data_IF_958708685143
#
_entry.id   IF_958708685143
#
_cell.length_a   1.000
_cell.length_b   1.000
_cell.length_c   1.000
_cell.angle_alpha   90.00
_cell.angle_beta   90.00
_cell.angle_gamma   90.00
#
_symmetry.space_group_name_H-M   'P 1'
#
loop_
_entity.id
_entity.type
_entity.pdbx_description
1 polymer ?
#
# COMPACT_ATOMS: atom_id res chain seq x y z
N UNK A 1 38.71 -24.73 13.44
CA UNK A 1 37.28 -25.21 12.16
C UNK A 1 37.23 -24.19 11.71
N UNK A 2 37.80 -22.90 10.73
CA UNK A 2 36.68 -21.58 10.21
C UNK A 2 36.29 -22.21 9.16
N UNK A 3 34.97 -22.19 9.13
CA UNK A 3 33.52 -22.38 8.32
C UNK A 3 33.85 -21.41 7.37
N UNK A 4 34.45 -21.66 6.59
CA UNK A 4 33.78 -20.52 4.88
C UNK A 4 32.25 -20.63 4.91
N UNK A 5 31.57 -19.60 5.40
CA UNK A 5 30.24 -18.90 4.73
C UNK A 5 30.45 -18.46 3.93
N UNK A 6 29.74 -19.49 2.83
CA UNK A 6 29.58 -19.28 1.78
C UNK A 6 28.34 -17.74 1.71
N UNK A 7 29.33 -16.88 0.68
CA UNK A 7 28.41 -15.82 0.34
C UNK A 7 26.57 -15.93 -0.28
N UNK A 8 25.68 -16.53 0.26
CA UNK A 8 24.65 -16.19 0.33
C UNK A 8 24.15 -14.99 1.32
N UNK A 9 23.81 -14.24 0.59
CA UNK A 9 23.16 -13.11 1.06
C UNK A 9 22.12 -13.61 1.79
N UNK A 10 21.56 -14.15 2.67
CA UNK A 10 20.17 -14.29 3.94
C UNK A 10 19.93 -12.62 3.91
N UNK A 11 19.11 -12.34 3.08
CA UNK A 11 18.61 -11.01 3.23
C UNK A 11 16.57 -11.70 3.16
N UNK A 12 16.47 -11.69 4.48
CA UNK A 12 15.02 -12.33 4.94
C UNK A 12 14.32 -10.59 4.25
N UNK A 13 12.72 -11.43 3.91
CA UNK A 13 11.79 -10.40 3.50
C UNK A 13 11.12 -9.47 4.35
N UNK A 14 11.32 -9.90 5.28
CA UNK A 14 11.26 -8.88 6.16
C UNK A 14 12.33 -7.87 6.86
N UNK A 15 13.32 -7.63 6.09
CA UNK A 15 14.30 -6.43 5.61
C UNK A 15 13.98 -5.68 4.69
N UNK A 16 12.90 -5.92 3.90
CA UNK A 16 12.31 -4.98 3.31
C UNK A 16 11.17 -4.39 3.60
N UNK A 17 10.53 -4.32 4.82
CA UNK A 17 9.94 -3.39 5.09
C UNK A 17 10.23 -1.96 5.27
N UNK A 18 11.22 -1.67 5.44
CA UNK A 18 11.91 -0.45 5.31
C UNK A 18 11.36 0.31 4.31
N UNK A 19 11.31 -0.53 3.09
CA UNK A 19 10.82 0.14 1.83
C UNK A 19 9.25 0.63 1.43
N UNK A 20 8.58 0.35 2.85
CA UNK A 20 7.14 0.25 3.13
C UNK A 20 6.90 2.22 3.31
N UNK A 21 7.39 2.84 3.37
CA UNK A 21 7.92 4.10 3.79
C UNK A 21 8.62 4.87 1.97
N UNK A 22 7.15 5.71 1.87
CA UNK A 22 8.03 6.11 0.24
C UNK A 22 8.11 7.62 0.69
N UNK A 23 8.67 8.35 0.76
CA UNK A 23 9.12 9.83 0.74
C UNK A 23 9.48 10.92 -1.03
N UNK A 24 9.02 12.01 -0.39
CA UNK A 24 10.12 13.27 -1.74
C UNK A 24 11.01 12.63 -2.41
N UNK A 25 11.99 11.58 -1.99
CA UNK A 25 13.35 11.46 -2.97
C UNK A 25 12.78 10.22 -3.51
N UNK A 26 11.93 9.10 -3.32
CA UNK A 26 11.72 8.45 -4.14
C UNK A 26 11.31 8.69 -5.85
N UNK A 27 11.86 7.63 -6.34
CA UNK A 27 11.98 7.84 -7.91
C UNK A 27 10.87 6.69 -8.74
N UNK A 28 9.88 7.42 -8.64
CA UNK A 28 9.06 5.92 -9.67
C UNK A 28 8.75 6.10 -11.16
N UNK A 29 8.88 4.69 -11.30
CA UNK A 29 8.84 4.68 -13.02
C UNK A 29 7.27 3.08 -12.72
N UNK A 30 7.04 3.40 -13.77
CA UNK A 30 5.57 3.21 -14.37
C UNK A 30 5.70 2.06 -15.20
N UNK A 31 5.20 0.44 -14.72
CA UNK A 31 4.85 -0.53 -15.91
C UNK A 31 3.28 -0.32 -16.54
N UNK A 32 3.60 -0.36 -17.85
CA UNK A 32 2.35 -0.02 -18.04
C UNK A 32 2.07 1.39 -18.44
N UNK A 33 3.64 1.82 -18.58
CA UNK A 33 2.96 3.47 -18.53
C UNK A 33 2.32 4.48 -19.74
N UNK A 34 2.71 3.40 -21.57
CA UNK A 34 1.65 3.95 -22.42
C UNK A 34 0.11 3.00 -22.39
N UNK A 35 -0.36 2.82 -21.19
CA UNK A 35 -1.75 2.12 -21.19
C UNK A 35 -2.58 2.85 -20.50
N UNK A 36 -4.10 3.08 -20.91
CA UNK A 36 -4.94 4.07 -20.07
C UNK A 36 -4.44 4.26 -18.92
N UNK A 37 -4.91 3.75 -17.94
CA UNK A 37 -4.50 3.64 -17.08
C UNK A 37 -3.20 4.40 -16.31
N UNK A 38 -2.30 3.88 -17.32
CA UNK A 38 -0.77 3.92 -16.64
C UNK A 38 -0.40 5.44 -17.65
N UNK A 39 -1.05 5.75 -17.96
CA UNK A 39 -0.94 7.64 -18.78
C UNK A 39 -2.03 8.33 -17.70
N UNK A 40 -2.99 7.83 -17.13
CA UNK A 40 -4.02 9.04 -16.67
C UNK A 40 -3.55 9.09 -15.11
N UNK A 41 -2.72 7.88 -14.50
CA UNK A 41 -2.65 8.14 -12.96
C UNK A 41 -1.10 8.76 -12.70
N UNK A 42 -0.01 8.16 -14.10
CA UNK A 42 1.03 9.19 -14.03
C UNK A 42 1.07 10.53 -14.29
N UNK A 43 -0.14 11.01 -15.00
CA UNK A 43 -0.55 12.39 -14.72
C UNK A 43 -0.53 12.83 -14.26
N UNK A 44 -1.55 12.72 -13.25
CA UNK A 44 -1.96 12.94 -11.86
C UNK A 44 -1.21 12.64 -10.82
N UNK A 45 0.19 11.63 -10.81
CA UNK A 45 1.16 11.64 -9.91
C UNK A 45 2.09 12.84 -10.23
N UNK A 46 2.00 13.21 -11.57
CA UNK A 46 2.97 14.48 -11.85
C UNK A 46 2.66 15.76 -11.31
N UNK A 47 0.94 15.88 -11.93
CA UNK A 47 0.23 17.14 -10.81
C UNK A 47 0.40 16.92 -9.29
N UNK A 48 0.81 15.60 -8.49
CA UNK A 48 0.63 15.77 -7.65
C UNK A 48 2.24 16.18 -6.61
N UNK A 49 3.09 16.41 -7.23
CA UNK A 49 4.67 16.57 -7.33
C UNK A 49 5.29 15.19 -6.96
N UNK A 50 4.92 14.17 -7.12
CA UNK A 50 5.47 12.65 -7.43
C UNK A 50 6.22 12.78 -8.44
N UNK A 51 7.57 12.30 -8.12
CA UNK A 51 9.12 12.26 -8.72
C UNK A 51 8.94 10.65 -9.75
N UNK A 52 7.93 11.06 -11.14
CA UNK A 52 8.11 10.31 -11.50
C UNK A 52 9.13 10.31 -12.99
N UNK A 53 9.41 8.59 -12.91
CA UNK A 53 11.06 9.23 -13.64
C UNK A 53 11.17 8.64 -15.15
N UNK A 54 9.87 8.23 -15.33
CA UNK A 54 9.40 7.44 -16.53
C UNK A 54 8.89 6.05 -16.63
N UNK A 55 8.54 5.11 -17.42
CA UNK A 55 8.18 3.80 -17.30
C UNK A 55 8.39 2.97 -18.03
N UNK A 56 7.71 1.36 -18.24
CA UNK A 56 8.04 0.72 -19.23
C UNK A 56 6.89 -0.11 -20.07
N UNK A 57 7.01 -0.01 -21.58
CA UNK A 57 6.46 -0.47 -22.38
C UNK A 57 6.93 -1.24 -23.51
N UNK A 58 6.71 -2.62 -22.92
CA UNK A 58 7.54 -3.84 -24.02
C UNK A 58 7.40 -2.98 -25.67
N UNK A 59 8.39 -2.70 -26.29
CA UNK A 59 8.57 -2.37 -27.92
C UNK A 59 8.03 -1.03 -28.25
N UNK A 60 8.59 -0.09 -27.39
CA UNK A 60 8.13 1.48 -27.52
C UNK A 60 9.35 1.80 -26.48
N UNK A 61 9.97 1.53 -25.99
CA UNK A 61 11.89 1.77 -25.64
C UNK A 61 12.15 2.73 -26.07
N UNK A 62 13.07 3.81 -25.76
CA UNK A 62 13.47 4.81 -26.59
C UNK A 62 12.51 5.95 -26.82
N UNK A 63 11.06 5.93 -26.53
CA UNK A 63 10.06 7.00 -26.94
C UNK A 63 10.08 7.77 -25.76
N UNK A 64 9.28 9.08 -26.02
CA UNK A 64 9.19 9.75 -24.71
C UNK A 64 7.62 9.54 -24.35
N UNK A 65 6.91 9.69 -23.43
CA UNK A 65 5.79 10.09 -22.87
C UNK A 65 5.39 11.16 -21.74
N UNK A 66 4.68 11.99 -21.83
CA UNK A 66 4.18 12.88 -20.80
C UNK A 66 5.88 13.78 -21.03
N UNK A 67 6.58 14.13 -21.46
CA UNK A 67 8.03 14.64 -21.49
C UNK A 67 9.14 13.34 -20.22
N UNK A 68 8.39 12.26 -20.19
CA UNK A 68 9.34 10.90 -19.67
C UNK A 68 9.99 10.07 -20.69
N UNK A 69 11.19 9.48 -20.19
CA UNK A 69 11.35 8.36 -21.20
C UNK A 69 10.40 6.99 -20.96
N UNK A 70 10.13 6.39 -22.45
CA UNK A 70 9.66 4.48 -22.09
C UNK A 70 10.83 4.00 -22.47
N UNK A 71 10.80 2.95 -21.31
CA UNK A 71 11.89 1.55 -21.41
C UNK A 71 11.13 0.27 -21.97
N UNK A 72 11.92 -0.35 -22.79
CA UNK A 72 11.69 -1.56 -23.00
C UNK A 72 11.40 -2.62 -21.69
N UNK A 73 12.10 -2.49 -20.50
CA UNK A 73 12.38 -3.50 -19.55
C UNK A 73 12.56 -2.67 -17.98
N UNK A 74 11.92 -3.20 -17.08
CA UNK A 74 12.14 -2.65 -15.84
C UNK A 74 13.85 -2.56 -15.15
N UNK A 75 14.81 -3.20 -15.71
CA UNK A 75 16.03 -2.90 -15.64
C UNK A 75 16.42 -1.80 -16.43
N UNK A 76 16.58 -1.83 -17.39
CA UNK A 76 16.74 -0.60 -18.33
C UNK A 76 16.34 0.60 -17.48
N UNK A 77 15.03 0.78 -17.32
CA UNK A 77 14.21 1.61 -16.55
C UNK A 77 14.92 2.21 -14.96
N UNK A 78 15.39 1.32 -14.44
CA UNK A 78 15.56 1.28 -13.04
C UNK A 78 17.51 1.75 -13.09
N UNK A 79 18.51 1.25 -13.78
CA UNK A 79 19.74 1.53 -14.06
C UNK A 79 20.17 2.96 -14.69
N UNK A 80 18.69 3.33 -15.81
CA UNK A 80 18.99 4.91 -16.30
C UNK A 80 18.20 5.90 -15.79
N UNK A 81 17.11 5.57 -14.50
CA UNK A 81 16.68 6.53 -13.72
C UNK A 81 16.86 6.54 -12.29
N UNK A 82 17.56 5.94 -11.74
CA UNK A 82 17.45 5.41 -10.43
C UNK A 82 16.21 5.07 -9.62
N UNK A 83 15.62 4.51 -9.96
CA UNK A 83 14.27 4.53 -9.49
C UNK A 83 14.26 3.72 -8.29
N UNK A 84 13.45 3.98 -7.06
CA UNK A 84 13.37 3.51 -5.73
C UNK A 84 12.32 2.45 -5.77
N UNK A 85 11.19 3.09 -6.60
CA UNK A 85 10.06 1.72 -6.76
C UNK A 85 9.54 2.17 -8.60
N UNK A 86 8.64 0.67 -8.18
CA UNK A 86 7.51 0.72 -9.58
C UNK A 86 6.15 0.50 -8.89
N UNK A 87 5.57 1.00 -9.80
CA UNK A 87 3.62 1.00 -10.32
C UNK A 87 3.24 0.52 -11.11
N UNK A 88 2.18 -0.65 -11.12
CA UNK A 88 2.29 -1.77 -12.63
C UNK A 88 0.90 -0.97 -12.06
N UNK A 89 0.43 -0.57 -13.54
CA UNK A 89 -0.67 -0.11 -14.36
C UNK A 89 -1.56 -1.24 -15.85
N UNK A 90 -0.48 -2.42 -15.52
CA UNK A 90 -0.76 -3.37 -16.59
C UNK A 90 -2.09 -4.28 -16.38
N UNK A 91 -2.61 -5.24 -17.49
CA UNK A 91 -4.00 -6.02 -17.25
C UNK A 91 -3.90 -6.76 -16.32
N UNK A 92 -4.51 -7.43 -15.39
CA UNK A 92 -4.44 -8.74 -14.63
C UNK A 92 -3.82 -9.70 -15.29
N UNK A 93 -3.83 -10.51 -16.81
CA UNK A 93 -3.48 -11.58 -16.91
C UNK A 93 -1.81 -11.15 -17.09
N UNK A 94 -1.06 -9.80 -17.30
CA UNK A 94 -0.17 -10.14 -17.30
C UNK A 94 0.89 -9.06 -15.57
N UNK A 95 -0.14 -9.26 -14.95
CA UNK A 95 -0.08 -8.02 -13.79
C UNK A 95 1.26 -9.19 -12.70
N UNK A 96 1.39 -10.18 -12.97
CA UNK A 96 2.25 -11.58 -12.43
C UNK A 96 3.65 -10.92 -12.92
N UNK A 97 3.87 -11.54 -14.33
CA UNK A 97 5.08 -11.57 -15.01
C UNK A 97 5.31 -9.76 -15.03
N UNK A 98 4.87 -8.93 -14.51
CA UNK A 98 5.24 -7.34 -14.45
C UNK A 98 5.30 -7.19 -12.97
N UNK A 99 4.82 -7.93 -12.04
CA UNK A 99 5.65 -8.19 -10.76
C UNK A 99 7.03 -9.00 -10.17
N UNK A 100 7.21 -10.03 -11.39
CA UNK A 100 8.44 -11.08 -11.51
C UNK A 100 9.69 -9.75 -12.01
N UNK A 101 9.29 -9.41 -12.93
CA UNK A 101 9.88 -8.31 -13.72
C UNK A 101 10.87 -7.43 -12.92
N UNK A 102 10.04 -7.14 -11.65
CA UNK A 102 10.74 -5.94 -11.06
C UNK A 102 10.95 -6.51 -9.89
N UNK A 103 10.65 -7.28 -9.80
CA UNK A 103 11.35 -8.38 -8.61
C UNK A 103 12.96 -8.73 -9.28
N UNK A 104 13.23 -9.44 -10.16
CA UNK A 104 14.43 -9.47 -11.48
C UNK A 104 15.37 -8.52 -11.27
N UNK A 105 14.64 -7.16 -11.34
CA UNK A 105 15.28 -6.09 -11.62
C UNK A 105 15.60 -5.38 -10.27
N UNK A 106 15.46 -6.17 -9.28
CA UNK A 106 15.83 -5.74 -7.76
C UNK A 106 15.02 -4.48 -7.13
N UNK A 107 13.58 -3.97 -8.09
CA UNK A 107 12.90 -2.77 -7.48
C UNK A 107 13.08 -2.79 -5.97
N UNK A 108 13.87 -1.47 -5.33
CA UNK A 108 13.46 -1.82 -3.82
C UNK A 108 11.91 -1.73 -3.11
N UNK A 109 11.05 -1.18 -3.67
CA UNK A 109 9.35 -1.27 -4.01
C UNK A 109 8.66 -1.60 -5.18
N UNK A 110 7.56 -2.62 -5.05
CA UNK A 110 6.67 -3.01 -5.86
C UNK A 110 5.46 -2.33 -5.51
N UNK A 111 4.63 -1.36 -6.35
CA UNK A 111 3.31 -1.05 -6.01
C UNK A 111 2.57 -2.23 -7.32
N UNK A 112 1.85 -2.67 -7.29
CA UNK A 112 0.91 -3.74 -8.21
C UNK A 112 -0.03 -2.82 -8.04
N UNK A 113 -1.05 -2.71 -9.19
CA UNK A 113 -2.56 -2.08 -8.75
C UNK A 113 -3.54 -3.23 -9.27
N UNK A 114 -4.78 -3.78 -8.41
CA UNK A 114 -5.11 -4.34 -9.28
C UNK A 114 -6.65 -4.06 -9.70
N UNK A 115 -7.89 -3.88 -10.13
CA UNK A 115 -8.80 -3.32 -10.21
C UNK A 115 -9.04 -2.95 -9.14
N UNK A 116 -9.17 -1.37 -8.73
CA UNK A 116 -9.94 -1.20 -7.94
C UNK A 116 -8.90 -0.35 -6.18
N UNK A 117 -8.27 -0.77 -5.48
CA UNK A 117 -7.39 -0.36 -4.70
C UNK A 117 -6.28 0.51 -4.42
N UNK A 118 -6.16 1.48 -3.53
CA UNK A 118 -4.91 2.57 -3.53
C UNK A 118 -4.30 1.94 -2.43
N UNK A 119 -2.48 2.02 -3.10
CA UNK A 119 -1.86 1.52 -2.68
C UNK A 119 -0.73 2.03 -1.83
N UNK A 120 -0.37 3.40 -1.71
CA UNK A 120 0.65 4.57 -0.93
C UNK A 120 0.15 5.60 -1.01
N UNK A 121 0.61 6.54 0.26
CA UNK A 121 0.77 7.66 -0.29
C UNK A 121 1.42 8.35 1.29
N UNK A 122 2.25 9.23 0.91
CA UNK A 122 3.07 9.95 2.25
C UNK A 122 2.44 11.25 1.96
N UNK A 123 1.24 11.75 2.43
CA UNK A 123 0.78 13.09 2.29
C UNK A 123 2.19 14.24 1.94
N UNK A 124 1.75 14.88 0.96
CA UNK A 124 2.44 15.71 0.55
C UNK A 124 3.52 15.61 0.00
N UNK A 125 4.10 14.62 -0.18
CA UNK A 125 5.62 14.22 -0.67
C UNK A 125 5.60 13.16 -1.61
N UNK A 126 4.95 11.87 -1.73
CA UNK A 126 4.84 10.53 -2.89
C UNK A 126 3.87 10.21 -2.56
N UNK A 127 2.86 9.96 -3.98
CA UNK A 127 2.24 9.35 -4.31
C UNK A 127 1.98 8.00 -5.47
N UNK A 128 1.87 7.16 -4.88
CA UNK A 128 1.76 5.92 -5.69
C UNK A 128 0.90 4.97 -6.12
N UNK A 129 -0.39 5.14 -6.68
CA UNK A 129 -1.04 4.32 -6.89
C UNK A 129 -3.06 5.30 -7.08
N UNK A 130 -3.95 4.67 -7.17
CA UNK A 130 -5.45 5.67 -7.45
C UNK A 130 -5.88 6.45 -6.43
N UNK A 131 -5.11 6.95 -5.45
CA UNK A 131 -6.04 7.63 -4.54
C UNK A 131 -6.42 8.94 -4.97
N UNK A 132 -7.17 9.72 -4.19
CA UNK A 132 -7.47 11.15 -4.14
C UNK A 132 -6.66 11.92 -3.37
N UNK A 133 -5.51 12.45 -4.13
CA UNK A 133 -4.70 13.24 -2.93
C UNK A 133 -5.01 14.35 -2.07
N UNK A 134 -6.66 14.83 -2.60
CA UNK A 134 -6.94 15.74 -1.41
C UNK A 134 -7.56 15.14 -0.48
N UNK A 135 -8.09 14.37 -0.32
CA UNK A 135 -8.27 13.59 0.90
C UNK A 135 -7.42 13.42 2.04
N UNK A 136 -6.14 13.75 1.45
CA UNK A 136 -4.85 13.12 2.64
C UNK A 136 -4.15 14.78 2.51
N UNK A 137 -3.62 14.35 4.26
CA UNK A 137 -3.09 15.76 4.76
C UNK A 137 -2.11 15.86 5.75
N UNK A 138 -0.48 16.15 5.34
CA UNK A 138 0.42 15.20 6.34
C UNK A 138 0.11 15.65 7.77
N UNK A 139 0.30 14.37 8.47
CA UNK A 139 -0.09 14.51 9.75
C UNK A 139 0.75 13.19 10.28
N UNK A 140 -0.29 12.94 11.90
CA UNK A 140 0.25 11.67 12.87
C UNK A 140 -0.29 10.27 13.08
N UNK A 141 -1.41 10.39 12.08
CA UNK A 141 -1.88 8.98 11.73
C UNK A 141 -1.60 7.89 10.76
N UNK A 142 -0.64 7.19 11.24
CA UNK A 142 -0.63 5.77 9.98
C UNK A 142 -1.77 4.85 9.78
N UNK A 143 -2.40 4.61 8.38
CA UNK A 143 -3.10 4.03 8.02
C UNK A 143 -3.11 2.86 7.43
N UNK A 144 -3.65 2.12 7.86
CA UNK A 144 -3.15 0.71 6.92
C UNK A 144 -4.33 -0.28 7.01
N UNK A 145 -4.83 -0.17 5.40
CA UNK A 145 -6.23 -0.93 4.71
C UNK A 145 -6.16 -2.20 4.14
N UNK A 146 -7.13 -2.99 4.21
CA UNK A 146 -7.24 -4.06 2.85
C UNK A 146 -8.73 -2.92 2.18
N UNK A 147 -9.15 -2.58 2.42
CA UNK A 147 -10.38 -1.85 1.59
C UNK A 147 -9.84 -0.66 1.05
N UNK A 148 -10.14 0.32 -0.59
CA UNK A 148 -9.21 1.05 -0.63
C UNK A 148 -10.44 2.61 -0.33
N UNK A 149 -11.49 2.43 -0.65
CA UNK A 149 -12.78 3.15 -0.14
C UNK A 149 -12.72 3.20 1.58
N UNK A 150 -12.52 2.74 2.37
CA UNK A 150 -12.33 2.85 3.70
C UNK A 150 -11.19 3.24 3.95
N UNK A 151 -10.04 3.77 3.34
CA UNK A 151 -8.91 3.88 3.71
C UNK A 151 -9.07 5.65 3.32
N UNK A 152 -9.81 6.30 2.29
CA UNK A 152 -10.25 7.60 1.76
C UNK A 152 -11.16 8.45 3.40
N UNK A 153 -12.56 7.48 3.92
CA UNK A 153 -12.77 7.76 4.81
C UNK A 153 -12.25 8.19 5.96
N UNK A 154 -11.00 7.26 6.39
CA UNK A 154 -10.16 7.21 7.70
C UNK A 154 -9.59 8.44 6.72
N UNK A 155 -8.73 8.45 6.08
CA UNK A 155 -8.36 10.01 5.62
C UNK A 155 -9.23 11.36 6.04
N UNK A 156 -10.38 11.44 5.69
CA UNK A 156 -11.09 12.34 5.72
C UNK A 156 -11.32 12.75 6.63
N UNK A 157 -11.77 11.67 7.22
CA UNK A 157 -12.41 12.04 8.92
C UNK A 157 -10.97 12.16 9.31
N UNK A 158 -9.67 11.79 9.99
CA UNK A 158 -9.01 12.70 10.29
C UNK A 158 -8.03 14.05 10.20
N UNK A 159 -8.50 13.94 9.00
CA UNK A 159 -7.90 15.12 8.12
C UNK A 159 -8.94 16.58 8.68
N UNK A 160 -10.08 16.38 8.54
CA UNK A 160 -11.44 16.84 9.81
C UNK A 160 -10.88 17.30 11.01
N UNK A 161 -10.83 16.42 11.60
CA UNK A 161 -10.38 16.34 13.42
C UNK A 161 -8.54 17.15 13.42
N UNK A 162 -8.45 17.68 12.67
CA UNK A 162 -6.74 18.36 12.13
C UNK A 162 -5.42 17.18 12.73
N UNK A 163 -5.99 16.11 12.45
CA UNK A 163 -4.94 15.21 12.98
C UNK A 163 -4.19 14.46 11.82
N UNK A 164 -4.72 15.00 10.44
CA UNK A 164 -3.76 14.13 9.06
C UNK A 164 -2.93 12.83 9.36
N UNK A 165 -1.96 12.63 8.23
CA UNK A 165 -2.26 10.90 8.12
C UNK A 165 0.03 11.45 7.99
N UNK A 166 0.34 10.03 8.64
CA UNK A 166 1.81 10.18 8.52
C UNK A 166 2.28 9.40 7.24
N UNK A 167 1.41 8.47 7.01
CA UNK A 167 2.00 7.25 6.06
C UNK A 167 0.40 6.44 5.90
N UNK A 168 0.01 6.16 4.43
CA UNK A 168 -1.74 5.65 4.49
C UNK A 168 -0.82 4.14 3.43
N UNK A 169 -1.25 3.03 3.76
CA UNK A 169 -0.59 1.74 2.91
C UNK A 169 -2.21 1.17 3.23
N UNK A 170 -2.54 0.78 1.58
CA UNK A 170 -3.69 -0.44 1.03
C UNK A 170 -3.21 -1.18 0.59
N UNK A 171 -3.30 -2.56 1.53
CA UNK A 171 -2.60 -3.84 1.32
C UNK A 171 -3.55 -4.77 0.17
N UNK A 172 -4.79 -4.84 -0.26
CA UNK A 172 -5.37 -4.77 -1.48
C UNK A 172 -6.64 -5.94 -0.69
N UNK A 173 -7.62 -6.30 -1.09
CA UNK A 173 -8.37 -7.06 -0.62
C UNK A 173 -8.22 -9.23 -1.92
N UNK A 174 -6.65 -9.09 -2.25
CA UNK A 174 -6.55 -10.41 -2.36
C UNK A 174 -6.10 -10.96 -1.06
N UNK A 175 -6.63 -12.54 -0.95
CA UNK A 175 -5.78 -13.49 -0.41
C UNK A 175 -4.40 -13.67 -0.16
N UNK A 176 -3.83 -13.29 -0.99
CA UNK A 176 -2.57 -13.49 -0.91
C UNK A 176 -1.57 -12.42 -1.99
N UNK A 177 -0.89 -11.21 -0.87
CA UNK A 177 -0.51 -10.15 -1.50
C UNK A 177 0.66 -9.90 -0.37
N UNK A 178 1.63 -9.39 -0.89
CA UNK A 178 3.64 -8.84 -0.24
C UNK A 178 3.59 -8.22 0.85
N UNK A 179 2.52 -7.73 1.45
CA UNK A 179 2.62 -6.76 2.69
C UNK A 179 1.27 -7.19 3.14
N UNK A 180 1.27 -7.00 4.46
CA UNK A 180 0.40 -7.57 5.60
C UNK A 180 -0.29 -6.52 6.76
N UNK A 181 -1.23 -6.49 7.45
CA UNK A 181 -0.82 -5.63 8.36
C UNK A 181 0.28 -5.45 9.60
N UNK A 182 0.81 -6.27 10.01
CA UNK A 182 2.19 -6.38 10.72
C UNK A 182 3.06 -5.96 10.03
N UNK A 183 3.74 -5.83 9.00
CA UNK A 183 4.54 -5.15 7.87
C UNK A 183 4.27 -3.93 8.67
N UNK A 184 3.31 -3.46 8.06
CA UNK A 184 2.87 -1.89 8.33
C UNK A 184 2.96 -1.06 9.55
N UNK A 185 2.59 -2.69 10.58
CA UNK A 185 2.56 -2.16 12.34
C UNK A 185 4.23 -1.65 13.00
N UNK A 186 4.77 -2.61 12.27
CA UNK A 186 6.24 -2.82 12.52
C UNK A 186 6.41 -1.08 12.20
N UNK A 187 6.62 -0.95 11.18
CA UNK A 187 6.80 1.18 10.68
C UNK A 187 6.17 1.87 11.36
N UNK A 188 4.99 1.67 11.42
CA UNK A 188 4.55 3.05 12.33
C UNK A 188 4.75 2.92 14.14
N UNK A 189 5.06 1.55 14.20
CA UNK A 189 5.41 2.06 15.84
C UNK A 189 6.79 2.18 15.61
N UNK A 190 7.93 1.82 14.87
CA UNK A 190 9.05 2.63 14.61
C UNK A 190 8.72 3.80 14.47
N UNK A 191 8.34 4.70 13.50
CA UNK A 191 7.93 5.94 12.93
C UNK A 191 7.73 6.95 13.72
N UNK A 192 8.37 7.90 14.30
CA UNK A 192 8.36 8.97 15.44
C UNK A 192 7.24 10.18 15.03
N UNK A 193 6.76 10.20 13.57
CA UNK A 193 6.02 11.35 13.19
C UNK A 193 4.36 10.29 13.22
N UNK A 194 4.32 9.04 13.30
CA UNK A 194 3.27 8.47 13.58
C UNK A 194 3.03 7.92 15.26
N UNK A 195 2.25 9.26 15.84
CA UNK A 195 1.38 9.30 17.35
C UNK A 195 0.38 8.31 17.47
N UNK A 196 -0.16 7.46 16.24
CA UNK A 196 -1.84 7.25 16.42
C UNK A 196 -1.63 5.90 15.08
N UNK A 197 -2.40 4.66 14.95
CA UNK A 197 -2.74 3.98 13.77
C UNK A 197 -3.89 3.78 13.51
N UNK A 198 -4.39 3.76 12.67
CA UNK A 198 -6.19 3.41 12.47
C UNK A 198 -5.67 1.79 11.36
N UNK A 199 -6.49 0.99 11.40
CA UNK A 199 -6.22 -0.34 10.93
C UNK A 199 -8.17 -0.71 10.20
N UNK A 200 -7.50 -1.11 8.91
CA UNK A 200 -8.98 -1.50 8.48
C UNK A 200 -9.09 -2.72 7.73
N UNK A 201 -9.98 -3.93 8.55
CA UNK A 201 -9.67 -5.10 7.95
C UNK A 201 -9.52 -6.00 8.70
N UNK A 202 -8.26 -7.08 9.03
CA UNK A 202 -7.39 -7.98 9.89
C UNK A 202 -6.69 -7.79 10.77
N UNK A 203 -7.06 -9.15 11.46
CA UNK A 203 -6.23 -8.75 13.03
C UNK A 203 -4.94 -8.26 13.16
N UNK A 204 -5.10 -7.76 13.96
CA UNK A 204 -3.55 -7.96 14.73
C UNK A 204 -3.21 -6.72 15.59
N UNK A 205 -3.11 -5.97 16.67
CA UNK A 205 -2.79 -4.64 16.70
C UNK A 205 -2.05 -4.79 18.15
N UNK A 206 -0.51 -4.32 18.43
CA UNK A 206 0.78 -3.79 19.23
C UNK A 206 -0.49 -2.44 20.10
N UNK A 207 0.13 -2.73 21.63
CA UNK A 207 -0.38 -1.88 22.85
C UNK A 207 0.54 -0.93 22.70
N UNK A 208 1.71 -0.64 22.10
CA UNK A 208 2.82 0.85 22.08
C UNK A 208 2.17 1.86 21.77
N UNK A 209 1.36 2.09 21.12
CA UNK A 209 0.68 3.38 20.41
C UNK A 209 -0.79 3.44 20.48
N UNK A 210 -1.49 4.41 20.24
CA UNK A 210 -3.25 4.10 20.35
C UNK A 210 -3.20 3.79 18.76
N UNK A 211 -3.97 2.59 18.96
CA UNK A 211 -4.81 1.78 17.56
C UNK A 211 -6.66 2.05 17.78
N UNK A 212 -7.05 2.10 16.51
CA UNK A 212 -8.26 2.44 16.36
C UNK A 212 -8.24 1.79 15.15
N UNK A 213 -9.31 0.38 15.08
CA UNK A 213 -9.50 -0.63 13.99
C UNK A 213 -11.26 -0.11 13.85
N UNK A 214 -11.73 -0.91 12.41
CA UNK A 214 -12.44 -0.94 11.94
C UNK A 214 -12.81 -2.28 10.97
N UNK A 215 -13.73 -3.36 11.81
CA UNK A 215 -13.87 -4.47 10.67
C UNK A 215 -14.76 -4.57 9.99
N UNK A 216 -14.89 -4.41 8.76
CA UNK A 216 -16.13 -4.43 7.81
C UNK A 216 -16.93 -6.22 7.59
N UNK A 217 -17.77 -6.02 7.44
CA UNK A 217 -18.81 -7.56 6.78
C UNK A 217 -19.58 -7.89 8.48
N UNK A 218 -19.68 -6.95 9.37
CA UNK A 218 -20.75 -7.81 10.85
C UNK A 218 -22.02 -8.76 10.38
N UNK A 219 -22.35 -8.33 8.78
CA UNK A 219 -23.81 -8.29 8.10
C UNK A 219 -23.44 -9.04 7.01
N UNK A 220 -22.08 -10.00 6.74
CA UNK A 220 -21.87 -10.53 5.69
C UNK A 220 -22.48 -11.78 5.72
N UNK A 221 -22.96 -12.39 4.56
CA UNK A 221 -23.65 -13.89 4.46
C UNK A 221 -22.65 -14.74 4.54
N UNK A 222 -22.81 -15.93 5.13
CA UNK A 222 -21.60 -17.07 5.19
C UNK A 222 -21.79 -17.74 4.20
N UNK A 223 -20.28 -17.87 3.48
CA UNK A 223 -19.74 -18.60 2.03
C UNK A 223 -19.93 -17.49 0.98
N UNK A 224 -19.97 -16.48 1.07
CA UNK A 224 -20.37 -15.58 0.08
C UNK A 224 -19.19 -14.77 -0.04
N UNK A 225 -18.47 -14.52 -1.37
CA UNK A 225 -17.63 -13.42 -1.81
C UNK A 225 -18.26 -11.99 -1.80
N UNK A 226 -17.64 -11.20 -0.93
CA UNK A 226 -18.35 -9.83 -1.24
C UNK A 226 -17.29 -8.80 -1.71
N UNK A 227 -17.41 -9.13 -3.04
CA UNK A 227 -16.64 -8.22 -3.80
C UNK A 227 -14.99 -8.73 -4.01
N UNK A 228 -14.04 -8.27 -2.65
CA UNK A 228 -13.05 -8.94 -2.69
C UNK A 228 -12.78 -9.78 -2.71
N UNK A 229 -11.60 -10.56 -3.63
CA UNK A 229 -11.42 -11.76 -3.40
C UNK A 229 -11.68 -12.55 -2.23
N UNK A 230 -10.50 -12.25 -1.05
CA UNK A 230 -10.69 -12.49 0.25
C UNK A 230 -11.55 -12.29 1.24
N UNK A 231 -12.41 -11.25 1.23
CA UNK A 231 -13.99 -10.93 1.74
C UNK A 231 -15.28 -12.17 1.91
N UNK A 232 -14.19 -13.52 2.52
CA UNK A 232 -15.07 -14.65 2.63
C UNK A 232 -15.40 -15.11 3.64
N UNK A 233 -16.54 -15.53 4.41
CA UNK A 233 -16.21 -16.26 5.46
C UNK A 233 -16.23 -17.93 4.62
N UNK A 234 -15.67 -19.15 5.19
CA UNK A 234 -15.54 -20.26 4.69
C UNK A 234 -15.45 -21.10 6.14
N UNK A 235 -15.78 -22.24 6.09
CA UNK A 235 -15.88 -23.52 7.19
C UNK A 235 -16.01 -22.95 8.56
N UNK A 236 -16.68 -21.91 8.99
CA UNK A 236 -17.01 -21.43 10.04
C UNK A 236 -15.69 -20.48 10.51
N UNK A 237 -14.84 -20.03 9.95
CA UNK A 237 -13.22 -18.86 9.97
C UNK A 237 -13.75 -17.81 9.69
N UNK A 238 -13.03 -16.63 10.29
CA UNK A 238 -13.12 -15.52 9.95
C UNK A 238 -14.21 -14.53 9.86
N UNK A 239 -15.28 -14.87 10.60
CA UNK A 239 -16.01 -14.26 11.07
C UNK A 239 -15.96 -12.45 11.97
N UNK A 240 -16.28 -11.89 11.74
CA UNK A 240 -16.27 -10.20 12.03
C UNK A 240 -16.35 -9.98 13.58
N UNK A 241 -16.96 -10.83 13.95
CA UNK A 241 -17.46 -10.84 15.60
C UNK A 241 -16.02 -11.38 16.57
N UNK A 242 -15.52 -12.67 15.78
CA UNK A 242 -14.16 -13.28 16.83
C UNK A 242 -13.18 -11.92 16.47
N UNK A 243 -12.87 -11.16 15.47
CA UNK A 243 -11.76 -10.51 14.92
C UNK A 243 -12.02 -9.27 15.75
N UNK A 244 -13.45 -9.19 15.90
CA UNK A 244 -13.35 -7.44 16.70
C UNK A 244 -13.02 -7.88 18.50
N UNK A 245 -13.34 -9.40 18.53
CA UNK A 245 -12.92 -9.84 20.09
C UNK A 245 -11.66 -9.54 20.27
N UNK A 246 -10.78 -10.08 19.54
CA UNK A 246 -9.71 -10.59 19.26
C UNK A 246 -8.93 -9.27 19.04
N UNK A 247 -8.95 -8.21 18.35
CA UNK A 247 -8.26 -7.11 18.54
C UNK A 247 -8.70 -5.92 19.93
N UNK A 248 -9.99 -6.12 20.92
CA UNK A 248 -9.96 -5.52 21.90
C UNK A 248 -8.98 -6.79 22.92
N UNK A 249 -8.86 -7.78 22.90
CA UNK A 249 -8.11 -8.30 23.60
C UNK A 249 -6.63 -7.64 23.45
N UNK A 250 -6.38 -7.15 22.48
CA UNK A 250 -5.15 -6.88 22.30
C UNK A 250 -4.89 -5.48 22.62
N UNK A 251 -6.12 -4.82 22.93
CA UNK A 251 -6.17 -3.28 23.77
C UNK A 251 -6.17 -2.30 22.56
N UNK A 252 -6.86 -2.85 20.91
CA UNK A 252 -7.75 -1.84 19.99
C UNK A 252 -9.06 -1.45 20.03
N UNK A 253 -9.31 -0.23 20.19
CA UNK A 253 -10.32 0.75 20.25
C UNK A 253 -11.02 0.21 19.19
N UNK A 254 -12.11 -0.40 18.93
CA UNK A 254 -12.67 -1.06 17.54
C UNK A 254 -13.70 -0.34 17.59
N UNK A 255 -14.05 0.52 16.42
CA UNK A 255 -15.18 1.56 16.02
C UNK A 255 -16.20 0.61 15.09
N UNK A 256 -17.66 0.71 15.93
CA UNK A 256 -18.96 -0.05 15.74
C UNK A 256 -19.36 0.79 14.18
N UNK A 257 -18.68 1.52 13.92
CA UNK A 257 -19.22 2.54 13.08
C UNK A 257 -17.94 2.57 11.98
N UNK A 258 -17.91 3.03 10.85
CA UNK A 258 -16.97 2.99 9.88
C UNK A 258 -17.17 4.40 9.94
N UNK A 259 -18.14 5.49 10.20
CA UNK A 259 -18.09 7.28 10.26
C UNK A 259 -17.77 7.75 11.57
N UNK A 260 -17.30 6.57 12.46
CA UNK A 260 -16.50 6.90 13.76
C UNK A 260 -15.10 7.08 13.97
N UNK A 261 -14.59 6.46 12.68
CA UNK A 261 -13.21 6.30 12.93
C UNK A 261 -12.08 7.71 13.49
N UNK A 262 -12.07 8.67 13.04
CA UNK A 262 -11.48 10.46 12.89
C UNK A 262 -11.94 10.33 14.66
N UNK A 263 -12.87 10.18 14.93
CA UNK A 263 -13.17 10.91 16.70
C UNK A 263 -13.14 9.81 17.35
N UNK A 264 -13.05 8.32 17.02
CA UNK A 264 -12.26 7.42 17.80
C UNK A 264 -10.67 7.61 18.46
N UNK A 265 -10.09 7.94 17.32
CA UNK A 265 -8.73 7.99 17.50
C UNK A 265 -8.24 8.69 18.78
N UNK A 266 -8.90 9.56 18.96
CA UNK A 266 -8.41 10.60 19.95
C UNK A 266 -9.80 11.46 20.62
#
# INVERSE_FOLDING_TARGET
FLLQQNGLRHCSYTTSRKHLYVDKNAKIICQGFAGKLGTFHSQQALEYGTKLAGGTTPGKGGKMRRGLPVFNTVKEAKEQSAATAAVIYVPPALAAAATDEAMEAEAPLVVRIPAGIPRRTCPGECKTGIMPAHSHKKGRVGIVSRPGTLTYEAAHQTTQVGLGQSLCVGLGGDPFNGTDFTDCLEIFLNDPATEGIILIGEIGGPKAKPVVSFIAGLTAPPGRRTGHAGAITAGGKGGAKERIAALQSAGVVVSMSPALLGTTIY
#
